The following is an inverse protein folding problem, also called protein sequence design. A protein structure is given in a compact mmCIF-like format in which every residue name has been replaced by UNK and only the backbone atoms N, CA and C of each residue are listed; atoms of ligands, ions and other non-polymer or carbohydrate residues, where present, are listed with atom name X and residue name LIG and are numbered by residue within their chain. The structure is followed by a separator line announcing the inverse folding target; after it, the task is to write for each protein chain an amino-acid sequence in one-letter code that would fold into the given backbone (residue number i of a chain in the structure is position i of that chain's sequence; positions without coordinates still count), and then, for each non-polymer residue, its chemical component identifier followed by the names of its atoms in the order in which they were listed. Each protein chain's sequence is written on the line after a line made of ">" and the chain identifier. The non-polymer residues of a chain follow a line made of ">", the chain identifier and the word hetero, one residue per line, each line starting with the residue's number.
data_IF_045177806571
#
_entry.id   IF_045177806571
#
_cell.length_a   1.000
_cell.length_b   1.000
_cell.length_c   1.000
_cell.angle_alpha   90.00
_cell.angle_beta   90.00
_cell.angle_gamma   90.00
#
_symmetry.space_group_name_H-M   'P 1'
#
loop_
_entity.id
_entity.type
_entity.pdbx_description
1 polymer ?
#
# COMPACT_ATOMS: atom_id res chain seq x y z
N UNK A 1 2.49 8.87 27.61
CA UNK A 1 3.25 9.75 26.51
C UNK A 1 2.31 10.53 25.97
N UNK A 2 2.87 11.85 26.56
CA UNK A 2 1.92 12.92 25.51
C UNK A 2 2.42 13.73 24.37
N UNK A 3 2.62 12.32 23.44
CA UNK A 3 2.59 13.20 21.90
C UNK A 3 1.39 13.89 21.73
N UNK A 4 1.86 15.44 21.52
CA UNK A 4 0.90 16.09 21.15
C UNK A 4 1.14 16.13 19.57
N UNK A 5 0.18 15.40 18.67
CA UNK A 5 0.26 14.94 17.71
C UNK A 5 -0.18 15.70 17.06
N UNK A 6 0.99 16.69 16.52
CA UNK A 6 1.02 18.02 15.65
C UNK A 6 0.02 17.66 14.15
N UNK A 7 -1.37 18.06 14.13
CA UNK A 7 -1.64 17.66 12.51
C UNK A 7 -0.44 18.19 11.24
N UNK A 8 0.37 18.94 11.45
CA UNK A 8 1.84 18.93 10.86
C UNK A 8 2.49 18.22 10.41
N UNK A 9 2.98 17.56 11.31
CA UNK A 9 4.03 16.76 11.49
C UNK A 9 3.28 15.48 10.85
N UNK A 10 1.57 14.61 11.45
CA UNK A 10 1.25 13.97 10.49
C UNK A 10 1.43 13.45 9.25
N UNK A 11 0.93 15.06 8.29
CA UNK A 11 1.07 15.51 7.03
C UNK A 11 2.52 14.95 6.27
N UNK A 12 3.18 15.49 7.24
CA UNK A 12 4.36 15.60 6.48
C UNK A 12 4.98 14.45 6.59
N UNK A 13 4.98 13.47 7.56
CA UNK A 13 5.04 12.11 6.83
C UNK A 13 3.91 11.15 6.28
N UNK A 14 2.67 12.06 5.96
CA UNK A 14 2.09 10.98 4.93
C UNK A 14 2.72 11.27 3.80
N UNK A 15 3.24 13.00 3.59
CA UNK A 15 3.99 13.42 1.96
C UNK A 15 5.40 12.41 1.86
N UNK A 16 6.07 12.36 3.16
CA UNK A 16 7.09 11.70 2.81
C UNK A 16 6.68 10.21 2.33
N UNK A 17 5.98 9.49 2.89
CA UNK A 17 5.55 8.10 2.51
C UNK A 17 5.15 7.82 1.21
N UNK A 18 4.40 9.22 1.02
CA UNK A 18 3.89 9.00 -0.91
C UNK A 18 4.91 8.98 -1.61
N UNK A 19 5.92 9.95 -1.25
CA UNK A 19 7.11 10.23 -2.41
C UNK A 19 7.85 9.04 -2.26
N UNK A 20 8.03 8.05 -0.98
CA UNK A 20 9.12 6.72 -0.82
C UNK A 20 8.38 5.65 -1.95
N UNK A 21 6.87 6.09 -1.32
CA UNK A 21 6.16 4.98 -2.25
C UNK A 21 6.00 4.70 -3.54
N UNK A 22 5.89 6.39 -4.14
CA UNK A 22 5.99 6.31 -5.64
C UNK A 22 7.55 6.11 -6.44
N UNK A 23 8.67 6.78 -5.03
CA UNK A 23 9.74 6.29 -6.08
C UNK A 23 10.17 5.20 -6.31
N UNK A 24 9.58 4.17 -5.13
CA UNK A 24 9.48 2.37 -5.58
C UNK A 24 9.03 1.91 -6.32
N UNK A 25 7.64 2.55 -6.55
CA UNK A 25 6.74 1.99 -7.69
C UNK A 25 7.99 2.37 -8.85
N UNK A 26 8.35 3.24 -9.36
CA UNK A 26 9.12 3.44 -10.51
C UNK A 26 10.37 2.58 -10.67
N UNK A 27 11.23 2.49 -9.45
CA UNK A 27 12.70 1.77 -9.55
C UNK A 27 11.70 0.09 -9.82
N UNK A 28 10.73 -0.31 -9.29
CA UNK A 28 10.33 -1.78 -9.81
C UNK A 28 10.14 -1.65 -10.83
N UNK A 29 9.03 -0.75 -11.21
CA UNK A 29 8.58 -0.67 -13.08
C UNK A 29 9.70 -1.01 -13.86
N UNK A 30 10.75 -0.10 -13.62
CA UNK A 30 11.98 0.20 -14.25
C UNK A 30 12.77 -1.10 -14.36
N UNK A 31 12.83 -2.10 -13.70
CA UNK A 31 13.88 -3.11 -13.12
C UNK A 31 13.00 -4.62 -13.65
N UNK A 32 11.57 -4.17 -13.77
CA UNK A 32 10.75 -5.31 -14.31
C UNK A 32 10.91 -5.81 -15.68
N UNK A 33 11.51 -5.28 -16.34
CA UNK A 33 12.10 -5.82 -17.51
C UNK A 33 13.16 -6.75 -18.05
N UNK A 34 14.26 -6.77 -16.52
CA UNK A 34 15.40 -7.72 -15.79
C UNK A 34 15.28 -8.42 -15.37
N UNK A 35 14.66 -8.15 -13.90
CA UNK A 35 14.37 -8.54 -12.94
C UNK A 35 12.62 -9.68 -12.94
N UNK A 36 13.18 -10.59 -12.45
CA UNK A 36 11.79 -11.46 -12.07
C UNK A 36 10.64 -11.02 -11.29
N UNK A 37 9.71 -11.08 -11.00
CA UNK A 37 8.68 -10.56 -9.77
C UNK A 37 9.23 -11.31 -8.52
N UNK A 38 9.15 -12.82 -8.66
CA UNK A 38 9.84 -13.27 -7.63
C UNK A 38 11.18 -12.92 -6.81
N UNK A 39 11.92 -12.77 -7.56
CA UNK A 39 12.85 -11.82 -7.08
C UNK A 39 13.10 -10.38 -6.55
N UNK A 40 12.34 -9.85 -6.99
CA UNK A 40 11.87 -8.14 -6.51
C UNK A 40 11.13 -8.49 -4.97
N UNK A 41 10.00 -9.15 -5.16
CA UNK A 41 9.62 -9.89 -3.87
C UNK A 41 10.31 -10.39 -3.07
N UNK A 42 10.78 -11.31 -3.16
CA UNK A 42 11.91 -11.94 -1.96
C UNK A 42 12.94 -10.99 -1.30
N UNK A 43 13.74 -9.67 -3.01
CA UNK A 43 14.77 -9.10 -1.55
C UNK A 43 14.07 -7.98 -1.10
N UNK A 44 12.67 -7.48 -1.61
CA UNK A 44 12.39 -6.65 -0.72
C UNK A 44 11.38 -6.93 0.53
N UNK A 45 11.04 -8.12 0.60
CA UNK A 45 10.47 -8.87 1.78
C UNK A 45 11.65 -8.91 2.66
N UNK A 46 12.98 -9.35 2.32
CA UNK A 46 14.06 -9.80 3.21
C UNK A 46 14.94 -7.95 3.54
N UNK A 47 14.49 -7.04 2.67
CA UNK A 47 15.16 -5.77 2.94
C UNK A 47 14.15 -5.01 4.30
N UNK A 48 12.75 -5.14 4.13
CA UNK A 48 11.91 -5.36 5.12
C UNK A 48 11.74 -5.84 6.33
N UNK A 49 11.63 -7.12 6.03
CA UNK A 49 12.12 -7.84 7.32
C UNK A 49 13.48 -7.33 8.09
N UNK A 50 14.44 -7.54 7.68
CA UNK A 50 15.57 -6.88 8.14
C UNK A 50 16.00 -5.49 8.82
N UNK A 51 15.28 -4.46 8.23
CA UNK A 51 14.91 -3.42 8.90
C UNK A 51 14.45 -3.40 10.14
N UNK A 52 12.77 -3.55 9.91
CA UNK A 52 11.63 -3.96 10.98
C UNK A 52 12.34 -4.67 12.18
N UNK A 53 13.13 -5.86 12.15
CA UNK A 53 13.85 -6.68 13.19
C UNK A 53 14.86 -5.61 13.66
N UNK A 54 15.38 -5.27 13.16
CA UNK A 54 16.93 -3.70 13.39
C UNK A 54 16.04 -2.92 14.48
N UNK A 55 14.99 -2.40 14.17
CA UNK A 55 14.51 -0.86 14.85
C UNK A 55 13.72 -1.71 15.83
N UNK A 56 13.04 -2.98 15.70
CA UNK A 56 12.43 -3.34 16.99
C UNK A 56 13.27 -3.77 17.87
N UNK A 57 14.36 -4.37 17.55
CA UNK A 57 15.70 -4.60 18.52
C UNK A 57 16.35 -3.46 19.23
N UNK A 58 16.41 -2.11 18.46
CA UNK A 58 16.92 -0.73 19.02
C UNK A 58 15.92 -0.27 19.79
N UNK A 59 14.79 -0.40 19.71
CA UNK A 59 13.28 0.45 19.68
C UNK A 59 13.20 -1.14 21.29
N UNK A 60 13.71 -1.32 21.77
CA UNK A 60 13.38 -2.76 22.75
C UNK A 60 11.92 -3.17 22.98
N UNK A 61 11.58 -3.24 21.63
CA UNK A 61 9.74 -3.71 21.10
C UNK A 61 9.51 -5.51 21.28
N UNK A 62 8.58 -5.90 22.27
CA UNK A 62 8.55 -7.28 22.33
C UNK A 62 7.43 -7.54 20.70
N UNK A 63 8.38 -8.49 20.25
CA UNK A 63 7.66 -8.70 18.91
C UNK A 63 6.66 -10.36 19.17
N UNK A 64 5.94 -10.14 19.92
CA UNK A 64 4.99 -11.59 20.62
C UNK A 64 3.32 -10.94 20.06
N UNK A 65 2.96 -12.10 18.98
CA UNK A 65 2.15 -12.27 18.02
C UNK A 65 1.33 -13.16 18.99
N UNK A 66 -0.18 -12.32 19.10
CA UNK A 66 -0.90 -12.78 20.26
C UNK A 66 -2.18 -13.75 19.30
N UNK A 67 -2.32 -13.72 18.38
CA UNK A 67 -3.20 -14.08 17.54
C UNK A 67 -2.24 -14.58 16.47
N UNK A 68 -1.61 -15.53 16.22
CA UNK A 68 -0.92 -16.31 15.02
C UNK A 68 -1.43 -16.74 13.83
N UNK A 69 -3.18 -17.38 14.36
CA UNK A 69 -3.79 -17.47 13.27
C UNK A 69 -4.40 -16.49 12.22
N UNK A 70 -4.89 -15.60 12.77
CA UNK A 70 -4.88 -14.14 11.57
C UNK A 70 -4.19 -13.49 11.20
N UNK A 71 -2.83 -13.34 12.49
CA UNK A 71 -1.37 -13.09 11.70
C UNK A 71 -0.97 -13.45 10.36
N UNK A 72 -1.02 -15.01 10.11
CA UNK A 72 -0.39 -15.43 9.44
C UNK A 72 -1.34 -15.44 8.12
N UNK A 73 -2.72 -15.90 8.07
CA UNK A 73 -3.37 -15.55 7.18
C UNK A 73 -3.61 -14.05 6.43
N UNK A 74 -3.30 -12.76 7.04
CA UNK A 74 -3.10 -11.78 7.13
C UNK A 74 -1.56 -11.70 5.91
N UNK A 75 -0.90 -12.23 6.62
CA UNK A 75 0.47 -12.56 5.77
C UNK A 75 0.41 -13.37 4.60
N UNK A 76 -0.10 -13.98 4.44
CA UNK A 76 -0.05 -14.93 3.53
C UNK A 76 -0.95 -13.55 2.11
N UNK A 77 -2.18 -13.10 2.37
CA UNK A 77 -3.00 -12.26 1.73
C UNK A 77 -2.73 -11.19 1.13
N UNK A 78 -1.98 -11.14 1.94
CA UNK A 78 -0.83 -9.84 1.35
C UNK A 78 0.47 -10.14 0.72
N UNK A 79 1.19 -11.31 1.15
CA UNK A 79 2.07 -11.44 -0.26
C UNK A 79 1.00 -12.12 -1.18
N UNK A 80 0.01 -12.87 -1.20
CA UNK A 80 -0.35 -12.75 -2.66
C UNK A 80 -1.25 -11.36 -3.51
N UNK A 81 -1.52 -10.55 -2.76
CA UNK A 81 -1.69 -9.09 -3.32
C UNK A 81 -0.89 -8.52 -3.81
N UNK A 82 0.86 -8.71 -3.44
CA UNK A 82 1.76 -7.98 -3.69
C UNK A 82 2.57 -8.50 -4.98
N UNK A 83 2.15 -9.78 -5.50
CA UNK A 83 3.15 -11.02 -6.28
C UNK A 83 1.80 -10.10 -7.27
N UNK A 84 0.80 -10.30 -7.36
CA UNK A 84 -0.29 -9.83 -8.15
C UNK A 84 -0.08 -8.47 -8.78
N UNK A 85 0.08 -7.51 -7.70
CA UNK A 85 0.75 -5.99 -8.14
C UNK A 85 1.49 -5.75 -8.58
N UNK A 86 2.96 -6.77 -7.92
CA UNK A 86 3.90 -6.66 -8.80
C UNK A 86 3.85 -7.44 -10.37
N UNK A 87 3.58 -8.64 -10.69
CA UNK A 87 2.88 -8.90 -11.65
C UNK A 87 2.22 -7.61 -12.85
N UNK A 88 1.22 -6.93 -12.09
CA UNK A 88 0.67 -6.11 -12.93
C UNK A 88 1.27 -4.99 -13.43
N UNK A 89 2.33 -4.38 -12.74
CA UNK A 89 2.70 -3.28 -12.81
C UNK A 89 4.31 -3.54 -14.07
N UNK A 90 4.69 -5.03 -13.76
CA UNK A 90 4.95 -5.41 -15.00
C UNK A 90 4.64 -5.29 -16.77
N UNK A 91 3.13 -5.47 -16.68
CA UNK A 91 2.63 -6.00 -17.97
C UNK A 91 1.49 -4.37 -17.98
N UNK A 92 1.75 -3.47 -17.07
CA UNK A 92 0.80 -2.37 -17.39
C UNK A 92 1.57 -1.60 -17.28
N UNK A 93 0.87 0.24 -18.13
CA UNK A 93 1.51 1.21 -17.51
C UNK A 93 1.37 1.60 -16.08
N UNK A 94 2.83 1.93 -15.43
CA UNK A 94 2.62 2.71 -14.19
C UNK A 94 1.59 3.46 -13.41
N UNK A 95 0.74 4.31 -14.34
CA UNK A 95 -0.24 4.95 -14.16
C UNK A 95 -1.55 4.44 -14.01
N UNK A 96 -1.59 3.62 -14.81
CA UNK A 96 -2.98 2.23 -14.91
C UNK A 96 -3.01 1.31 -13.09
N UNK A 97 -1.83 0.66 -13.00
CA UNK A 97 -1.69 0.29 -11.90
C UNK A 97 -1.57 0.59 -10.86
N UNK A 98 -1.21 2.21 -10.66
CA UNK A 98 -1.57 3.05 -9.38
C UNK A 98 -3.20 3.24 -9.33
N UNK A 99 -3.89 3.80 -10.43
CA UNK A 99 -5.20 4.16 -10.66
C UNK A 99 -6.01 3.01 -10.14
N UNK A 100 -5.32 1.50 -10.29
CA UNK A 100 -6.11 0.61 -9.99
C UNK A 100 -6.32 0.78 -7.98
N UNK A 101 -5.12 0.52 -7.81
CA UNK A 101 -4.66 0.30 -6.20
C UNK A 101 -5.41 1.28 -5.68
N UNK A 102 -5.37 2.86 -5.89
CA UNK A 102 -6.25 3.67 -5.37
C UNK A 102 -7.43 3.71 -5.18
N UNK A 103 -8.20 2.01 -6.04
CA UNK A 103 -9.28 1.82 -5.77
C UNK A 103 -9.75 0.93 -5.14
N UNK A 104 -8.93 0.69 -4.13
CA UNK A 104 -8.57 -0.28 -2.87
C UNK A 104 -9.57 0.51 -2.17
N UNK A 105 -9.61 1.94 -1.64
CA UNK A 105 -10.37 2.20 -0.56
C UNK A 105 -11.90 1.92 -0.80
N UNK A 106 -12.50 2.21 -1.87
CA UNK A 106 -13.63 2.30 -2.46
C UNK A 106 -14.20 0.49 -2.11
N UNK A 107 -13.08 -0.57 -2.56
CA UNK A 107 -13.49 -1.75 -2.36
C UNK A 107 -13.94 -2.25 -0.71
N UNK A 108 -12.51 -2.04 0.26
CA UNK A 108 -12.36 -1.60 1.74
C UNK A 108 -13.98 -0.98 2.53
N UNK A 109 -14.32 -0.09 1.61
CA UNK A 109 -15.18 1.13 2.26
C UNK A 109 -16.77 0.29 2.05
N UNK A 110 -16.85 -0.34 0.63
CA UNK A 110 -17.95 -0.92 0.32
C UNK A 110 -18.20 -2.46 0.77
N UNK A 111 -17.11 -3.21 1.62
CA UNK A 111 -16.89 -4.46 1.99
C UNK A 111 -17.02 -4.55 3.41
N UNK A 112 -16.85 -3.29 3.67
CA UNK A 112 -17.13 -2.98 5.28
C UNK A 112 -18.26 -2.78 5.64
N UNK A 113 -19.19 -1.78 5.30
CA UNK A 113 -20.64 -1.73 4.97
C UNK A 113 -21.09 -2.76 4.83
N UNK A 114 -20.99 -3.74 4.10
CA UNK A 114 -21.20 -5.70 3.87
C UNK A 114 -21.43 -6.38 4.91
N UNK A 115 -19.85 -6.27 4.90
CA UNK A 115 -19.84 -7.28 6.28
C UNK A 115 -19.89 -7.09 7.49
N UNK A 116 -18.88 -5.73 7.87
CA UNK A 116 -19.53 -5.66 9.28
C UNK A 116 -20.58 -4.60 9.42
N UNK A 117 -21.58 -4.24 8.39
CA UNK A 117 -22.76 -3.77 9.06
C UNK A 117 -22.31 -2.14 9.40
N UNK A 118 -21.60 -1.55 9.43
CA UNK A 118 -20.99 -0.56 10.08
C UNK A 118 -21.16 0.21 8.76
N UNK A 119 -22.03 1.91 9.56
CA UNK A 119 -22.33 2.81 8.92
C UNK A 119 -21.21 3.79 8.37
N UNK A 120 -20.74 3.33 7.05
CA UNK A 120 -19.90 4.36 6.28
C UNK A 120 -19.86 5.61 6.23
N UNK A 121 -19.81 6.39 6.89
CA UNK A 121 -19.95 7.97 6.69
C UNK A 121 -19.99 8.79 5.84
N UNK A 122 -20.97 8.67 5.04
CA UNK A 122 -21.58 9.71 3.74
C UNK A 122 -20.45 10.14 3.07
N UNK A 123 -19.29 11.33 3.90
CA UNK A 123 -18.10 11.53 3.30
C UNK A 123 -16.82 11.23 3.24
N UNK A 124 -17.12 9.93 3.30
CA UNK A 124 -16.02 8.57 2.91
C UNK A 124 -16.33 8.15 1.31
N UNK A 125 -17.77 8.36 1.30
CA UNK A 125 -17.79 8.27 -0.44
C UNK A 125 -17.51 9.36 -1.12
N UNK A 126 -18.32 10.35 -0.76
CA UNK A 126 -17.84 12.03 -1.60
C UNK A 126 -16.21 11.88 -1.78
N UNK A 127 -15.38 11.67 -0.99
CA UNK A 127 -13.71 11.75 -0.47
C UNK A 127 -13.55 11.19 -1.74
N UNK A 128 -14.05 9.45 -1.83
CA UNK A 128 -13.29 8.30 -2.44
C UNK A 128 -13.42 8.71 -3.62
N UNK A 129 -14.53 9.23 -4.39
CA UNK A 129 -15.44 9.59 -5.90
C UNK A 129 -14.21 10.72 -6.09
N UNK A 130 -14.59 11.67 -5.31
CA UNK A 130 -13.23 12.88 -5.53
C UNK A 130 -11.89 12.31 -5.72
N UNK A 131 -11.40 11.52 -5.18
CA UNK A 131 -10.49 11.00 -5.69
C UNK A 131 -10.01 10.28 -6.44
N UNK A 132 -11.21 9.44 -6.69
CA UNK A 132 -11.10 8.48 -8.13
C UNK A 132 -10.97 9.45 -9.29
N UNK A 133 -11.97 10.92 -9.06
CA UNK A 133 -12.10 11.67 -10.58
C UNK A 133 -10.65 12.14 -10.43
N UNK A 134 -9.60 12.71 -9.41
CA UNK A 134 -8.53 12.70 -9.74
C UNK A 134 -7.40 12.23 -10.30
N UNK A 135 -7.62 10.84 -10.48
CA UNK A 135 -6.65 10.33 -11.08
C UNK A 135 -7.12 9.65 -12.50
N UNK A 136 -8.40 9.97 -12.81
CA UNK A 136 -8.90 9.35 -14.11
C UNK A 136 -8.27 9.90 -15.17
N UNK A 137 -7.81 11.22 -14.98
CA UNK A 137 -7.15 12.29 -16.24
C UNK A 137 -5.71 11.82 -16.57
N UNK A 138 -5.21 11.51 -15.20
CA UNK A 138 -3.24 10.93 -15.49
C UNK A 138 -3.64 9.60 -16.48
N UNK A 139 -4.13 8.90 -16.23
CA UNK A 139 -4.14 7.47 -16.55
C UNK A 139 -4.45 7.64 -18.22
N UNK A 140 -5.73 8.86 -18.46
CA UNK A 140 -5.45 8.80 -20.30
C UNK A 140 -4.43 9.31 -21.12
N UNK A 141 -3.57 10.59 -19.91
CA UNK A 141 -2.73 11.39 -21.10
C UNK A 141 -1.46 10.09 -21.43
N UNK A 142 -1.38 9.04 -20.60
CA UNK A 142 -0.26 8.06 -21.06
C UNK A 142 -0.75 7.09 -22.01
N UNK A 143 -1.69 7.24 -23.35
CA UNK A 143 -2.22 6.64 -24.31
C UNK A 143 -1.89 6.95 -25.45
N UNK A 144 -1.25 8.18 -25.13
CA UNK A 144 -0.51 8.99 -26.76
C UNK A 144 0.80 8.34 -26.86
#
# INVERSE_FOLDING_TARGET
>A
MNQKDSPRTAVAWMLFASFSFGSMNALVKWTSSEVDVWTTVFIRSLVITTAIYIIAKIGRVDLVVHDRKNMAFRCFTGLVAMILYFSALGLIPIGQAVTLQYTNPLFVALLSGFFLSERVHPQVWILALISFLGIVPVSYTHLR
#
